data_IF_231402402982
#
_entry.id   IF_231402402982
#
_cell.length_a   1.000
_cell.length_b   1.000
_cell.length_c   1.000
_cell.angle_alpha   90.00
_cell.angle_beta   90.00
_cell.angle_gamma   90.00
#
_symmetry.space_group_name_H-M   'P 1'
#
loop_
_entity.id
_entity.type
_entity.pdbx_description
1 polymer ?
#
# COMPACT_ATOMS: atom_id res chain seq x y z
N UNK A 1 18.21 16.53 21.01
CA UNK A 1 16.83 16.04 21.43
C UNK A 1 15.81 17.77 20.85
N UNK A 2 16.52 19.18 21.43
CA UNK A 2 15.69 20.36 21.02
C UNK A 2 15.28 20.75 19.23
N UNK A 3 16.63 20.14 18.51
CA UNK A 3 16.49 20.68 17.09
C UNK A 3 15.78 20.04 16.27
N UNK A 4 15.47 18.36 16.66
CA UNK A 4 14.62 17.35 16.06
C UNK A 4 13.16 18.02 16.18
N UNK A 5 12.72 18.48 17.29
CA UNK A 5 11.29 18.83 17.70
C UNK A 5 11.23 20.11 16.87
N UNK A 6 12.05 20.77 16.65
CA UNK A 6 11.76 22.45 15.95
C UNK A 6 11.86 21.65 14.38
N UNK A 7 12.42 20.95 14.17
CA UNK A 7 12.86 20.55 12.88
C UNK A 7 10.88 19.74 12.23
N UNK A 8 10.87 18.98 13.19
CA UNK A 8 9.70 18.71 12.93
C UNK A 8 8.29 19.62 13.08
N UNK A 9 8.16 20.51 14.24
CA UNK A 9 7.83 22.26 13.88
C UNK A 9 7.63 22.49 12.73
N UNK A 10 8.43 23.01 12.00
CA UNK A 10 8.76 23.86 11.17
C UNK A 10 8.18 22.96 9.43
N UNK A 11 8.55 21.75 9.97
CA UNK A 11 8.25 20.99 8.59
C UNK A 11 6.41 21.04 8.34
N UNK A 12 6.09 20.82 9.45
CA UNK A 12 4.51 21.07 9.72
C UNK A 12 4.06 22.31 9.46
N UNK A 13 4.83 23.42 9.61
CA UNK A 13 3.92 24.86 9.40
C UNK A 13 4.41 25.52 7.95
N UNK A 14 5.50 24.42 7.37
CA UNK A 14 5.90 24.44 5.91
C UNK A 14 4.94 23.82 4.90
N UNK A 15 4.15 22.87 5.35
CA UNK A 15 3.09 21.66 5.07
C UNK A 15 4.14 20.85 4.25
N UNK A 16 5.75 20.43 5.28
CA UNK A 16 6.73 19.67 4.33
C UNK A 16 6.53 18.17 4.77
N UNK A 17 6.79 17.45 3.64
CA UNK A 17 5.95 15.87 4.36
C UNK A 17 6.71 15.41 5.71
N UNK A 18 6.53 14.10 5.78
CA UNK A 18 6.64 13.77 7.27
C UNK A 18 8.03 13.11 6.71
N UNK A 19 8.54 12.30 5.30
CA UNK A 19 9.38 11.58 4.80
C UNK A 19 10.56 12.79 5.09
N UNK A 20 10.73 14.15 5.48
CA UNK A 20 11.60 15.23 5.77
C UNK A 20 12.49 14.74 7.37
N UNK A 21 11.68 14.86 8.00
CA UNK A 21 12.11 14.94 9.30
C UNK A 21 12.60 13.47 10.04
N UNK A 22 11.44 12.54 9.23
CA UNK A 22 12.23 10.82 9.56
C UNK A 22 13.63 10.22 8.78
N UNK A 23 14.12 11.03 7.73
CA UNK A 23 14.92 10.35 6.74
C UNK A 23 16.10 11.47 6.82
N UNK A 24 15.68 12.69 6.82
CA UNK A 24 17.15 13.61 7.24
C UNK A 24 18.41 12.77 7.52
N UNK A 25 18.37 11.98 8.78
CA UNK A 25 19.09 11.31 9.88
C UNK A 25 20.02 10.27 8.78
N UNK A 26 19.65 10.17 7.89
CA UNK A 26 19.99 8.84 7.01
C UNK A 26 20.60 9.32 5.84
N UNK A 27 21.02 10.92 5.50
CA UNK A 27 21.86 11.60 4.12
C UNK A 27 23.24 11.72 4.91
N UNK A 28 24.32 11.08 4.40
CA UNK A 28 25.11 11.16 4.11
C UNK A 28 25.92 12.26 2.89
N UNK A 29 26.47 13.63 3.74
CA UNK A 29 26.38 14.69 2.50
C UNK A 29 27.67 15.20 2.72
N UNK A 30 28.36 15.48 1.81
CA UNK A 30 29.88 16.31 1.79
C UNK A 30 29.72 17.53 2.37
N UNK A 31 28.92 18.40 2.03
CA UNK A 31 28.75 19.81 2.61
C UNK A 31 26.99 20.01 2.53
N UNK A 32 26.79 21.45 3.09
CA UNK A 32 25.66 21.32 3.46
C UNK A 32 24.61 21.81 2.17
N UNK A 33 25.18 22.19 1.52
CA UNK A 33 24.64 22.15 0.02
C UNK A 33 24.05 20.99 -0.69
N UNK A 34 24.63 19.89 -0.39
CA UNK A 34 24.67 18.45 -1.27
C UNK A 34 23.24 18.01 0.20
N UNK A 35 23.79 18.31 1.23
CA UNK A 35 22.87 18.10 2.18
C UNK A 35 21.36 18.34 1.78
N UNK A 36 21.37 19.51 1.77
CA UNK A 36 20.08 20.22 1.22
C UNK A 36 19.43 19.65 0.05
N UNK A 37 20.17 19.66 -0.98
CA UNK A 37 19.72 19.25 -2.44
C UNK A 37 19.27 17.53 -2.40
N UNK A 38 19.83 16.46 -1.66
CA UNK A 38 19.78 15.40 -0.91
C UNK A 38 17.87 15.03 -0.09
N UNK A 39 18.46 16.03 0.64
CA UNK A 39 17.03 16.20 1.70
C UNK A 39 15.67 16.28 0.38
N UNK A 40 16.00 17.59 -0.59
CA UNK A 40 15.01 17.84 -1.45
C UNK A 40 14.25 17.42 -2.30
N UNK A 41 15.71 16.30 -3.14
CA UNK A 41 15.25 15.35 -3.70
C UNK A 41 14.79 14.08 -3.13
N UNK A 42 14.94 14.10 -1.74
CA UNK A 42 14.42 12.27 -1.46
C UNK A 42 12.67 13.11 -0.97
N UNK A 43 12.60 14.11 -0.96
CA UNK A 43 11.02 14.21 -0.71
C UNK A 43 10.31 14.31 -2.31
N UNK A 44 10.71 14.92 -3.09
CA UNK A 44 10.32 14.85 -4.04
C UNK A 44 9.60 13.29 -4.89
N UNK A 45 10.65 12.34 -4.73
CA UNK A 45 10.71 11.19 -4.79
C UNK A 45 9.46 10.52 -4.38
N UNK A 46 9.56 10.79 -3.17
CA UNK A 46 8.33 10.36 -2.35
C UNK A 46 6.85 10.69 -2.70
N UNK A 47 6.95 12.28 -2.93
CA UNK A 47 5.77 12.95 -3.80
C UNK A 47 5.28 12.16 -5.05
N UNK A 48 6.31 11.88 -5.94
CA UNK A 48 6.09 11.19 -7.44
C UNK A 48 5.34 9.46 -7.12
N UNK A 49 6.02 8.76 -6.11
CA UNK A 49 5.32 7.75 -5.44
C UNK A 49 4.04 7.47 -5.30
N UNK A 50 3.84 8.74 -4.02
CA UNK A 50 2.32 8.68 -3.21
C UNK A 50 1.57 9.01 -4.49
N UNK A 51 2.19 10.32 -5.73
CA UNK A 51 1.20 10.28 -6.62
C UNK A 51 0.98 8.74 -7.10
N UNK A 52 1.61 8.13 -7.84
CA UNK A 52 1.79 7.30 -8.44
C UNK A 52 0.42 5.90 -8.07
N UNK A 53 1.03 5.52 -6.71
CA UNK A 53 0.31 5.11 -5.67
C UNK A 53 -1.23 5.19 -5.92
N UNK A 54 -1.73 6.23 -5.58
CA UNK A 54 -2.86 7.31 -5.90
C UNK A 54 -3.38 6.62 -6.87
N UNK A 55 -3.05 7.37 -7.92
CA UNK A 55 -3.56 7.23 -9.45
C UNK A 55 -3.83 5.48 -9.79
N UNK A 56 -2.90 4.99 -9.08
CA UNK A 56 -3.15 3.30 -9.12
C UNK A 56 -4.18 2.54 -8.72
N UNK A 57 -4.85 2.94 -7.22
CA UNK A 57 -5.55 2.98 -6.72
C UNK A 57 -7.00 3.70 -7.26
N UNK A 58 -7.24 4.64 -7.78
CA UNK A 58 -8.00 5.16 -8.43
C UNK A 58 -8.43 4.79 -10.02
N UNK A 59 -7.22 4.63 -10.27
CA UNK A 59 -7.49 3.53 -11.92
C UNK A 59 -8.48 2.09 -11.96
N UNK A 60 -8.91 1.83 -10.72
CA UNK A 60 -9.28 0.64 -10.51
C UNK A 60 -9.21 -0.95 -11.48
N UNK A 61 -8.13 -0.91 -11.58
CA UNK A 61 -7.70 -1.74 -12.56
C UNK A 61 -8.22 -3.28 -12.12
N UNK A 62 -9.11 -3.83 -13.48
CA UNK A 62 -9.81 -4.85 -13.46
C UNK A 62 -8.54 -6.09 -12.85
N UNK A 63 -8.73 -6.32 -11.40
CA UNK A 63 -7.57 -8.05 -11.17
C UNK A 63 -8.42 -9.11 -11.12
N UNK A 64 -7.80 -9.69 -12.23
CA UNK A 64 -8.07 -10.87 -12.36
C UNK A 64 -8.15 -11.81 -11.25
N UNK A 65 -9.02 -12.11 -10.32
CA UNK A 65 -9.33 -12.92 -9.16
C UNK A 65 -9.01 -14.29 -9.10
N UNK A 66 -8.26 -14.79 -9.43
CA UNK A 66 -7.58 -16.29 -9.46
C UNK A 66 -7.90 -17.09 -8.46
N UNK A 67 -8.12 -18.69 -8.15
CA UNK A 67 -8.31 -19.54 -7.21
C UNK A 67 -6.57 -19.94 -7.04
N UNK A 68 -5.62 -19.00 -7.61
CA UNK A 68 -4.35 -19.64 -7.97
C UNK A 68 -3.81 -19.17 -6.33
N UNK A 69 -3.27 -20.00 -5.81
CA UNK A 69 -2.82 -20.28 -4.27
C UNK A 69 -3.47 -19.92 -3.50
N UNK A 70 -5.10 -20.16 -3.79
CA UNK A 70 -5.98 -19.72 -2.33
C UNK A 70 -6.57 -21.23 -1.57
N UNK A 71 -6.26 -20.80 -0.12
CA UNK A 71 -6.18 -21.97 0.42
C UNK A 71 -7.85 -21.82 1.29
N UNK A 72 -8.26 -23.15 0.85
CA UNK A 72 -9.63 -23.22 1.76
C UNK A 72 -9.42 -23.86 3.38
N UNK A 73 -8.60 -23.57 3.82
CA UNK A 73 -8.53 -24.42 5.11
C UNK A 73 -9.67 -23.55 6.12
N UNK A 74 -9.85 -22.53 6.11
CA UNK A 74 -10.68 -21.46 6.75
C UNK A 74 -11.76 -21.17 6.68
N UNK A 75 -12.12 -22.11 5.60
CA UNK A 75 -13.55 -22.02 5.06
C UNK A 75 -14.78 -22.56 5.35
N UNK A 76 -15.75 -22.36 5.61
CA UNK A 76 -16.88 -23.16 5.75
C UNK A 76 -17.78 -23.17 4.52
N UNK A 77 -17.18 -24.56 4.04
CA UNK A 77 -18.02 -24.41 2.67
C UNK A 77 -19.23 -25.73 3.38
N UNK A 78 -20.33 -25.59 2.72
CA UNK A 78 -21.41 -26.72 2.79
C UNK A 78 -21.21 -28.06 2.81
N UNK A 79 -21.83 -28.92 3.49
CA UNK A 79 -20.84 -30.45 2.76
C UNK A 79 -21.88 -30.85 1.84
N UNK A 80 -22.79 -30.02 1.06
CA UNK A 80 -23.28 -30.56 -0.39
C UNK A 80 -22.51 -29.95 -1.28
N UNK A 81 -21.51 -29.55 -1.57
CA UNK A 81 -20.72 -28.47 -2.37
C UNK A 81 -19.21 -28.93 -2.64
N UNK A 82 -19.05 -29.40 -3.08
CA UNK A 82 -17.63 -29.79 -3.57
C UNK A 82 -16.62 -28.59 -3.84
N UNK A 83 -15.12 -28.68 -3.34
CA UNK A 83 -14.82 -27.23 -3.90
C UNK A 83 -13.90 -27.51 -5.62
N UNK A 84 -14.67 -28.47 -6.09
CA UNK A 84 -14.57 -28.44 -7.61
C UNK A 84 -16.16 -28.01 -8.19
N UNK A 85 -17.19 -28.40 -7.51
CA UNK A 85 -18.16 -27.52 -7.99
C UNK A 85 -18.32 -26.40 -7.83
N UNK A 86 -17.29 -25.33 -6.82
CA UNK A 86 -17.23 -24.08 -6.36
C UNK A 86 -16.31 -23.26 -7.21
N UNK A 87 -15.43 -23.89 -7.82
CA UNK A 87 -14.17 -23.37 -9.00
C UNK A 87 -15.62 -23.44 -10.00
N UNK A 88 -16.06 -24.09 -10.71
CA UNK A 88 -16.71 -24.51 -11.83
C UNK A 88 -17.87 -23.67 -11.72
N UNK A 89 -18.24 -22.99 -10.49
CA UNK A 89 -19.47 -22.26 -10.61
C UNK A 89 -21.04 -23.26 -10.60
N UNK A 90 -20.96 -24.45 -10.44
CA UNK A 90 -21.97 -25.67 -11.00
C UNK A 90 -23.03 -25.77 -9.95
N UNK A 91 -22.99 -25.17 -8.96
CA UNK A 91 -23.58 -24.96 -7.61
C UNK A 91 -24.87 -23.50 -7.80
N UNK A 92 -24.65 -23.05 -9.01
CA UNK A 92 -25.81 -21.53 -9.30
C UNK A 92 -26.47 -22.23 -10.28
N UNK A 93 -26.67 -23.23 -11.24
CA UNK A 93 -27.25 -23.90 -12.34
C UNK A 93 -28.27 -25.01 -11.62
N UNK A 94 -27.75 -25.63 -9.86
CA UNK A 94 -28.68 -26.47 -9.37
C UNK A 94 -29.32 -25.56 -8.19
N UNK A 95 -29.10 -24.46 -8.02
CA UNK A 95 -30.09 -23.16 -7.30
C UNK A 95 -29.40 -23.90 -5.75
N UNK A 96 -28.03 -23.90 -5.36
CA UNK A 96 -27.80 -24.59 -4.03
C UNK A 96 -27.33 -22.99 -3.42
N UNK A 97 -27.52 -22.98 -2.39
CA UNK A 97 -26.51 -21.92 -0.88
C UNK A 97 -25.53 -22.18 -0.85
N UNK A 98 -24.76 -21.52 -0.86
CA UNK A 98 -22.90 -21.42 -0.78
C UNK A 98 -22.97 -21.29 0.50
N UNK A 99 -23.61 -20.52 1.38
CA UNK A 99 -23.87 -19.55 2.82
C UNK A 99 -25.27 -20.41 3.21
N UNK A 100 -24.76 -21.01 4.61
CA UNK A 100 -25.17 -21.64 6.12
C UNK A 100 -25.89 -20.76 6.85
#
# INVERSE_FOLDING_TARGET
>A
MNSDILIKQYCKELRLGKNIYENYSKISATDYADFLAQLLKMEIDHRELVRKNRNLKSADFDVIKTFENYEFGDIQIPNAISIEELKTGAFIDKLENLIL
#
